data_IF_188272787821
#
_entry.id   IF_188272787821
#
_cell.length_a   1.000
_cell.length_b   1.000
_cell.length_c   1.000
_cell.angle_alpha   90.00
_cell.angle_beta   90.00
_cell.angle_gamma   90.00
#
_symmetry.space_group_name_H-M   'P 1'
#
loop_
_entity.id
_entity.type
_entity.pdbx_description
1 polymer ?
#
# COMPACT_ATOMS: atom_id res chain seq x y z
N UNK A 1 31.12 -6.60 1.68
CA UNK A 1 29.49 -6.44 1.77
C UNK A 1 29.14 -6.49 2.52
N UNK A 2 28.74 -5.91 3.71
CA UNK A 2 27.96 -6.36 5.36
C UNK A 2 26.65 -5.75 4.80
N UNK A 3 25.60 -7.57 4.59
CA UNK A 3 23.96 -7.07 4.94
C UNK A 3 23.86 -7.25 6.23
N UNK A 4 22.92 -7.13 6.87
CA UNK A 4 22.34 -6.87 7.89
C UNK A 4 21.50 -6.44 8.93
N UNK A 5 20.13 -5.92 9.06
CA UNK A 5 19.50 -5.39 9.25
C UNK A 5 17.57 -5.63 9.22
N UNK A 6 17.53 -7.27 9.20
CA UNK A 6 17.02 -7.61 10.47
C UNK A 6 17.28 -9.12 10.66
N UNK A 7 17.82 -9.75 11.66
CA UNK A 7 18.18 -11.23 11.53
C UNK A 7 17.66 -11.84 10.87
N UNK A 8 18.62 -12.74 10.59
CA UNK A 8 17.99 -14.19 9.94
C UNK A 8 17.68 -14.93 11.25
N UNK A 9 16.73 -15.04 10.99
CA UNK A 9 16.16 -16.02 12.19
C UNK A 9 15.56 -16.79 11.45
N UNK A 10 15.58 -17.83 11.50
CA UNK A 10 15.03 -19.23 10.69
C UNK A 10 15.05 -18.97 9.19
N UNK A 11 15.27 -20.07 8.91
CA UNK A 11 15.05 -20.37 6.74
C UNK A 11 13.50 -20.27 6.86
N UNK A 12 12.56 -19.51 7.40
CA UNK A 12 11.26 -19.63 7.56
C UNK A 12 10.81 -19.37 6.01
N UNK A 13 9.94 -20.61 5.88
CA UNK A 13 9.37 -20.53 4.28
C UNK A 13 8.18 -19.80 4.26
N UNK A 14 8.72 -18.47 3.64
CA UNK A 14 7.06 -17.30 4.23
C UNK A 14 6.38 -17.92 2.99
N UNK A 15 6.48 -18.91 2.14
CA UNK A 15 6.12 -19.46 0.86
C UNK A 15 4.31 -20.13 1.54
N UNK A 16 4.78 -20.80 2.40
CA UNK A 16 3.24 -21.50 3.04
C UNK A 16 2.30 -20.64 3.73
N UNK A 17 2.88 -19.54 4.05
CA UNK A 17 2.37 -18.81 4.96
C UNK A 17 1.58 -17.48 4.03
N UNK A 18 2.10 -17.50 3.19
CA UNK A 18 1.66 -16.24 1.73
C UNK A 18 0.49 -17.05 1.23
N UNK A 19 0.88 -18.47 0.84
CA UNK A 19 -0.50 -19.73 -0.07
C UNK A 19 -1.62 -19.52 0.68
N UNK A 20 -1.75 -19.27 2.15
CA UNK A 20 -3.07 -19.27 2.94
C UNK A 20 -3.90 -17.94 2.66
N UNK A 21 -3.42 -16.99 1.98
CA UNK A 21 -4.04 -15.70 1.68
C UNK A 21 -4.66 -15.45 0.24
N UNK A 22 -6.03 -15.00 0.58
CA UNK A 22 -7.15 -14.95 -0.83
C UNK A 22 -6.52 -13.85 -1.22
N UNK A 23 -6.03 -14.15 -2.51
CA UNK A 23 -5.73 -12.76 -3.56
C UNK A 23 -6.98 -12.31 -4.34
N UNK A 24 -7.85 -11.11 -4.24
CA UNK A 24 -8.85 -10.62 -4.42
C UNK A 24 -8.46 -9.84 -6.03
N UNK A 25 -9.51 -9.66 -6.55
CA UNK A 25 -9.46 -7.91 -7.40
C UNK A 25 -9.27 -6.86 -6.66
N UNK A 26 -8.05 -6.15 -7.19
CA UNK A 26 -7.85 -4.78 -6.65
C UNK A 26 -9.02 -3.86 -6.75
N UNK A 27 -9.13 -3.39 -5.49
CA UNK A 27 -10.15 -2.54 -5.10
C UNK A 27 -9.94 -1.23 -5.79
N UNK A 28 -11.24 -0.91 -6.88
CA UNK A 28 -10.71 0.34 -7.92
C UNK A 28 -12.20 1.13 -7.12
N UNK A 29 -12.09 2.49 -7.55
CA UNK A 29 -13.41 3.51 -7.58
C UNK A 29 -14.14 3.26 -8.26
N UNK A 30 -15.52 2.68 -8.68
CA UNK A 30 -16.68 3.09 -9.62
C UNK A 30 -17.30 3.91 -9.65
N UNK A 31 -16.93 4.93 -10.68
CA UNK A 31 -17.09 6.77 -10.73
C UNK A 31 -18.24 6.41 -10.98
N UNK A 32 -18.70 5.30 -11.43
CA UNK A 32 -20.69 5.58 -12.12
C UNK A 32 -21.49 5.68 -10.78
N UNK A 33 -20.93 4.72 -10.04
CA UNK A 33 -21.91 4.79 -8.07
C UNK A 33 -21.66 5.86 -7.73
N UNK A 34 -20.53 6.52 -7.87
CA UNK A 34 -19.84 7.84 -6.85
C UNK A 34 -20.81 9.18 -7.39
N UNK A 35 -21.09 9.32 -8.27
CA UNK A 35 -21.85 9.95 -9.74
C UNK A 35 -23.39 9.84 -9.43
N UNK A 36 -23.87 8.78 -8.98
CA UNK A 36 -25.00 8.31 -8.75
C UNK A 36 -25.68 8.81 -7.17
N UNK A 37 -24.23 8.76 -6.67
CA UNK A 37 -24.78 8.93 -4.87
C UNK A 37 -24.51 10.13 -5.01
N UNK A 38 -24.22 11.16 -5.86
CA UNK A 38 -23.53 13.04 -5.56
C UNK A 38 -22.45 12.70 -4.64
N UNK A 39 -21.49 12.06 -4.89
CA UNK A 39 -20.10 12.11 -3.96
C UNK A 39 -18.97 12.13 -5.24
N UNK A 40 -19.32 11.94 -6.52
CA UNK A 40 -18.14 12.24 -7.37
C UNK A 40 -17.15 13.50 -7.46
N UNK A 41 -17.56 14.24 -7.21
CA UNK A 41 -16.94 15.61 -6.97
C UNK A 41 -15.99 15.71 -5.80
N UNK A 42 -16.55 14.92 -5.08
CA UNK A 42 -15.27 15.34 -3.38
C UNK A 42 -14.67 14.33 -3.82
N UNK A 43 -15.26 13.08 -4.33
CA UNK A 43 -14.17 11.61 -4.37
C UNK A 43 -12.77 11.86 -5.23
N UNK A 44 -13.45 12.99 -6.54
CA UNK A 44 -12.61 12.91 -7.31
C UNK A 44 -11.67 14.29 -6.82
N UNK A 45 -11.82 15.31 -6.25
CA UNK A 45 -10.72 16.17 -5.35
C UNK A 45 -10.33 15.81 -4.45
N UNK A 46 -10.68 14.96 -3.16
CA UNK A 46 -9.33 13.91 -2.67
C UNK A 46 -8.93 13.02 -2.90
N UNK A 47 -8.62 12.53 -4.65
CA UNK A 47 -7.74 11.45 -5.32
C UNK A 47 -6.88 12.43 -5.59
N UNK A 48 -6.93 14.20 -6.11
CA UNK A 48 -6.07 14.65 -6.74
C UNK A 48 -5.61 15.60 -5.69
N UNK A 49 -6.44 15.80 -4.23
CA UNK A 49 -5.64 16.50 -3.71
C UNK A 49 -4.85 15.52 -2.95
N UNK A 50 -4.94 14.53 -2.92
CA UNK A 50 -3.80 13.40 -2.17
C UNK A 50 -3.16 12.95 -3.73
N UNK A 51 -3.10 13.04 -4.73
CA UNK A 51 -1.99 12.74 -6.00
C UNK A 51 -2.33 11.17 -6.08
N UNK A 52 -3.45 10.70 -6.25
CA UNK A 52 -3.80 9.30 -6.50
C UNK A 52 -4.91 9.37 -7.28
N UNK A 53 -4.75 9.97 -8.16
CA UNK A 53 -5.83 10.00 -9.01
C UNK A 53 -5.17 9.31 -10.64
N UNK A 54 -4.23 9.33 -10.96
CA UNK A 54 -3.39 8.99 -11.99
C UNK A 54 -3.15 6.90 -11.45
N UNK A 55 -2.66 7.10 -10.13
CA UNK A 55 -2.38 5.79 -9.89
C UNK A 55 -4.01 5.21 -9.75
N UNK A 56 -4.96 5.56 -9.00
CA UNK A 56 -6.13 5.38 -9.35
C UNK A 56 -6.94 4.66 -10.76
N UNK A 57 -6.63 5.34 -11.40
CA UNK A 57 -7.04 5.13 -13.56
C UNK A 57 -6.13 3.76 -13.94
N UNK A 58 -4.80 3.68 -12.99
CA UNK A 58 -4.04 2.57 -14.00
C UNK A 58 -3.88 1.53 -13.14
N UNK A 59 -4.18 0.90 -11.95
CA UNK A 59 -4.43 0.04 -11.50
C UNK A 59 -5.30 -1.17 -11.80
N UNK A 60 -6.02 -0.81 -12.26
CA UNK A 60 -6.96 -1.87 -13.14
C UNK A 60 -5.99 -2.67 -14.51
N UNK A 61 -5.78 -4.22 -13.71
CA UNK A 61 -4.74 -4.58 -14.35
C UNK A 61 -4.85 -6.55 -13.87
N UNK A 62 -4.53 -7.31 -14.58
CA UNK A 62 -4.39 -8.62 -14.13
C UNK A 62 -3.79 -9.02 -12.91
N UNK A 63 -4.28 -10.14 -12.54
CA UNK A 63 -4.05 -10.86 -11.08
C UNK A 63 -3.10 -12.22 -11.69
N UNK A 64 -1.87 -11.90 -11.42
CA UNK A 64 -0.54 -13.29 -11.67
C UNK A 64 -0.62 -13.69 -10.22
N UNK A 65 -1.63 -14.19 -10.19
CA UNK A 65 -1.81 -15.04 -8.52
C UNK A 65 -0.11 -15.73 -7.97
N UNK A 66 0.46 -16.40 -8.79
CA UNK A 66 1.32 -17.20 -8.36
C UNK A 66 2.76 -16.41 -8.59
N UNK A 67 2.93 -15.23 -9.49
CA UNK A 67 3.73 -14.71 -9.21
C UNK A 67 3.92 -13.25 -8.09
N UNK A 68 2.67 -12.50 -7.79
CA UNK A 68 2.17 -12.20 -6.57
C UNK A 68 2.41 -12.73 -5.29
N UNK A 69 2.46 -14.19 -5.34
CA UNK A 69 2.63 -14.99 -3.83
C UNK A 69 4.12 -15.25 -3.71
N UNK A 70 5.10 -15.32 -4.91
CA UNK A 70 6.67 -15.38 -4.94
C UNK A 70 6.84 -13.86 -4.72
N UNK A 71 6.56 -12.52 -5.13
CA UNK A 71 6.51 -11.77 -4.93
C UNK A 71 6.75 -10.70 -3.32
N UNK A 72 5.44 -11.35 -2.60
CA UNK A 72 5.38 -11.43 -1.65
C UNK A 72 6.26 -12.11 -0.35
N UNK A 73 6.50 -13.65 -0.84
CA UNK A 73 7.12 -14.13 -0.14
C UNK A 73 9.11 -13.70 -0.33
N UNK A 74 9.14 -13.05 -1.11
CA UNK A 74 10.67 -12.66 -1.35
C UNK A 74 11.03 -11.34 -1.38
N UNK A 75 10.05 -10.23 -1.56
CA UNK A 75 10.33 -9.01 -0.83
C UNK A 75 10.80 -8.41 -0.09
N UNK A 76 11.79 -7.47 -0.08
CA UNK A 76 12.88 -6.91 0.52
C UNK A 76 13.00 -5.55 0.19
N UNK A 77 13.72 -5.01 1.16
CA UNK A 77 13.71 -3.75 0.78
C UNK A 77 15.03 -3.19 1.70
N UNK A 78 16.27 -2.22 1.15
CA UNK A 78 17.53 -1.97 1.14
C UNK A 78 17.92 -0.32 1.00
N UNK A 79 18.64 0.17 2.28
CA UNK A 79 18.92 1.11 1.71
C UNK A 79 20.49 1.58 1.79
N UNK A 80 21.15 2.08 1.13
CA UNK A 80 22.31 2.54 1.52
C UNK A 80 23.01 3.31 2.95
N UNK A 81 21.89 4.09 3.00
CA UNK A 81 22.52 4.86 4.35
C UNK A 81 20.85 4.83 5.40
N UNK A 82 21.42 3.43 5.97
CA UNK A 82 20.75 3.13 7.30
C UNK A 82 20.50 4.27 7.92
N UNK A 83 20.58 5.13 8.77
CA UNK A 83 20.49 6.07 9.36
C UNK A 83 19.79 7.20 9.44
N UNK A 84 19.75 7.35 8.09
CA UNK A 84 18.35 8.42 7.60
C UNK A 84 18.15 8.08 6.32
N UNK A 85 17.12 6.91 6.26
CA UNK A 85 16.35 6.44 4.55
C UNK A 85 15.50 7.56 4.50
N UNK A 86 15.93 7.68 2.81
CA UNK A 86 15.11 8.89 2.12
C UNK A 86 14.42 7.97 1.16
N UNK A 87 13.62 7.98 0.53
CA UNK A 87 12.79 7.44 -0.50
C UNK A 87 13.55 7.21 -1.64
N UNK A 88 14.27 8.34 -2.28
CA UNK A 88 15.04 7.87 -3.11
C UNK A 88 16.05 6.90 -3.45
N UNK A 89 16.75 6.62 -2.21
CA UNK A 89 17.60 5.40 -1.74
C UNK A 89 17.51 4.37 -1.73
N UNK A 90 16.08 4.03 -1.76
CA UNK A 90 15.38 2.32 -1.41
C UNK A 90 15.28 1.66 -2.51
N UNK A 91 15.87 0.45 -2.27
CA UNK A 91 15.79 -0.27 -3.43
C UNK A 91 15.03 -1.56 -2.93
N UNK A 92 14.27 -1.96 -3.96
CA UNK A 92 13.01 -3.28 -3.65
C UNK A 92 13.89 -4.37 -4.01
N UNK A 93 13.71 -5.53 -3.49
CA UNK A 93 14.37 -6.62 -3.66
C UNK A 93 13.74 -7.51 -3.81
N UNK A 94 13.20 -8.53 -4.93
CA UNK A 94 12.43 -9.80 -4.84
C UNK A 94 13.05 -11.10 -5.65
N UNK A 95 11.94 -12.16 -5.72
CA UNK A 95 12.69 -13.06 -6.76
C UNK A 95 10.73 -13.79 -7.49
N UNK A 96 11.05 -13.80 -8.84
CA UNK A 96 9.94 -14.47 -9.46
C UNK A 96 11.05 -15.49 -10.34
N UNK A 97 10.04 -16.93 -10.46
CA UNK A 97 11.11 -17.85 -11.02
C UNK A 97 11.90 -18.39 -10.81
N UNK A 98 12.90 -17.78 -9.94
CA UNK A 98 14.31 -18.55 -9.91
C UNK A 98 15.03 -16.96 -10.19
N UNK A 99 14.47 -16.36 -10.67
CA UNK A 99 15.39 -14.74 -11.33
C UNK A 99 15.21 -13.70 -10.01
N UNK A 100 16.27 -13.26 -9.85
CA UNK A 100 16.35 -11.92 -8.83
C UNK A 100 16.29 -10.61 -9.82
N UNK A 101 14.99 -9.87 -9.24
CA UNK A 101 14.48 -8.67 -9.67
C UNK A 101 14.86 -7.48 -8.64
N UNK A 102 15.14 -6.27 -9.44
CA UNK A 102 14.85 -5.54 -7.94
C UNK A 102 13.57 -3.76 -8.88
N UNK A 103 13.75 -2.66 -8.15
CA UNK A 103 13.50 -1.74 -8.28
C UNK A 103 13.18 -0.16 -7.32
N UNK A 104 13.77 0.59 -7.77
CA UNK A 104 13.84 1.72 -7.18
C UNK A 104 12.66 2.01 -6.60
N UNK A 105 12.70 2.76 -5.47
CA UNK A 105 11.56 3.58 -5.15
C UNK A 105 11.16 4.82 -5.92
N UNK A 106 11.83 5.56 -6.65
CA UNK A 106 11.67 6.41 -7.45
C UNK A 106 10.97 5.89 -8.51
N UNK A 107 11.72 4.45 -9.43
CA UNK A 107 11.00 4.45 -10.28
C UNK A 107 9.51 3.49 -10.22
N UNK A 108 9.49 3.27 -8.96
CA UNK A 108 8.14 2.68 -8.69
C UNK A 108 7.27 3.42 -8.80
N UNK A 109 7.73 4.24 -8.12
CA UNK A 109 6.68 5.89 -7.64
C UNK A 109 6.11 6.40 -8.94
N UNK A 110 7.35 6.69 -9.95
CA UNK A 110 6.60 6.90 -11.41
C UNK A 110 5.97 5.69 -12.08
N UNK A 111 6.01 4.82 -12.06
CA UNK A 111 5.46 3.96 -12.70
C UNK A 111 3.92 3.74 -12.29
N UNK A 112 3.52 3.60 -11.14
CA UNK A 112 2.12 3.93 -10.42
C UNK A 112 1.52 4.90 -10.06
N UNK A 113 2.33 6.27 -10.53
CA UNK A 113 1.68 7.44 -11.16
C UNK A 113 1.54 8.46 -9.85
N UNK A 114 2.17 8.11 -8.62
CA UNK A 114 3.09 8.70 -7.54
C UNK A 114 3.36 9.82 -7.48
N UNK A 115 3.21 11.13 -7.17
CA UNK A 115 4.33 12.13 -6.93
C UNK A 115 5.35 11.53 -6.04
N UNK A 116 6.49 12.13 -5.95
CA UNK A 116 7.94 12.21 -5.94
C UNK A 116 7.54 12.73 -4.12
N UNK A 117 8.21 12.03 -3.12
CA UNK A 117 8.73 12.87 -1.98
C UNK A 117 9.70 12.66 -1.45
N UNK A 118 10.23 12.92 -0.50
CA UNK A 118 12.04 12.52 -0.09
C UNK A 118 11.73 11.35 1.20
N UNK A 119 10.71 12.25 1.91
CA UNK A 119 10.34 11.17 3.53
C UNK A 119 9.93 9.67 3.09
N UNK A 120 10.73 8.89 3.36
CA UNK A 120 10.47 7.55 3.49
C UNK A 120 9.61 7.06 4.54
N UNK A 121 8.99 7.85 5.47
CA UNK A 121 7.87 7.40 6.43
C UNK A 121 7.77 9.14 7.31
N UNK A 122 6.64 8.85 8.08
CA UNK A 122 5.68 9.93 8.71
C UNK A 122 6.87 10.62 10.26
N UNK A 123 7.68 9.92 10.23
CA UNK A 123 8.27 10.11 11.35
C UNK A 123 7.49 9.93 12.83
N UNK A 124 8.07 10.25 13.81
CA UNK A 124 7.59 10.46 15.02
C UNK A 124 6.71 11.43 14.92
N UNK A 125 5.39 11.56 14.58
CA UNK A 125 4.48 12.86 14.10
C UNK A 125 3.48 12.77 15.07
N UNK A 126 2.69 13.79 15.44
CA UNK A 126 1.39 13.69 16.44
C UNK A 126 0.25 13.99 15.18
N UNK A 127 -0.74 13.16 15.93
CA UNK A 127 -2.64 12.93 15.21
C UNK A 127 -3.00 14.10 15.66
N UNK A 128 -2.20 15.40 15.84
CA UNK A 128 -3.13 16.76 16.07
C UNK A 128 -4.61 16.55 16.36
N UNK A 129 -5.17 17.67 15.80
CA UNK A 129 -6.48 17.64 15.99
C UNK A 129 -7.15 17.09 14.89
N UNK A 130 -6.87 16.47 13.66
CA UNK A 130 -7.27 15.86 12.44
C UNK A 130 -8.24 15.19 12.46
N UNK A 131 -8.21 14.32 13.96
CA UNK A 131 -9.44 13.46 13.89
C UNK A 131 -10.96 14.25 14.68
N UNK A 132 -10.33 15.32 14.87
CA UNK A 132 -11.60 16.31 15.37
C UNK A 132 -12.46 16.66 13.97
N UNK A 133 -11.53 17.40 13.21
CA UNK A 133 -12.12 17.40 11.80
C UNK A 133 -12.99 16.85 11.03
N UNK A 134 -12.97 15.88 11.11
CA UNK A 134 -13.51 14.54 10.26
C UNK A 134 -14.65 13.74 11.43
N UNK A 135 -14.59 14.41 12.32
CA UNK A 135 -15.59 13.03 13.37
C UNK A 135 -15.11 13.78 14.87
N UNK A 136 -16.25 14.15 15.72
CA UNK A 136 -16.26 13.85 17.13
C UNK A 136 -15.75 12.72 18.00
N UNK A 137 -14.78 13.25 18.80
CA UNK A 137 -14.32 11.76 19.80
C UNK A 137 -13.52 11.76 19.75
N UNK A 138 -12.64 10.40 20.41
CA UNK A 138 -10.96 10.36 21.07
C UNK A 138 -10.87 9.28 19.62
N UNK A 139 -9.33 9.47 18.98
CA UNK A 139 -8.83 9.16 18.03
C UNK A 139 -7.83 8.14 19.16
N UNK A 140 -8.32 6.49 18.76
CA UNK A 140 -6.74 5.33 19.02
C UNK A 140 -6.51 4.36 17.86
N UNK A 141 -5.40 4.67 17.04
CA UNK A 141 -4.59 3.87 16.02
C UNK A 141 -5.08 2.46 16.63
N UNK A 142 -6.03 1.43 15.11
CA UNK A 142 -6.33 1.00 14.73
C UNK A 142 -7.59 0.14 15.86
N UNK A 143 -7.83 0.96 17.02
CA UNK A 143 -9.10 0.46 17.54
C UNK A 143 -10.12 1.66 17.13
N UNK A 144 -10.47 2.58 16.56
CA UNK A 144 -11.33 3.68 16.24
C UNK A 144 -11.65 3.21 15.02
N UNK A 145 -12.98 2.84 14.82
CA UNK A 145 -13.54 2.23 13.64
C UNK A 145 -13.22 3.32 12.45
N UNK A 146 -13.35 2.49 11.00
CA UNK A 146 -13.93 3.46 10.35
C UNK A 146 -15.19 4.25 10.01
N UNK A 147 -15.85 3.62 10.18
CA UNK A 147 -17.65 3.72 10.09
C UNK A 147 -17.76 4.67 10.75
N UNK A 148 -16.87 5.52 11.42
CA UNK A 148 -16.94 6.66 12.71
C UNK A 148 -16.79 7.91 11.57
N UNK A 149 -16.07 7.95 10.46
CA UNK A 149 -15.76 9.24 9.58
C UNK A 149 -16.89 9.69 9.01
N UNK A 150 -17.38 10.66 9.60
CA UNK A 150 -18.78 11.57 9.00
C UNK A 150 -18.80 11.31 7.74
N UNK A 151 -18.41 12.18 7.09
CA UNK A 151 -18.20 12.20 5.52
C UNK A 151 -17.93 10.84 4.87
N UNK A 152 -19.10 10.60 3.91
CA UNK A 152 -19.28 9.25 3.10
C UNK A 152 -17.70 9.22 2.06
N UNK A 153 -17.42 10.62 1.39
CA UNK A 153 -16.35 10.55 0.52
C UNK A 153 -14.99 9.96 1.06
N UNK A 154 -14.67 10.80 2.28
CA UNK A 154 -13.52 10.50 3.39
C UNK A 154 -13.30 8.97 3.67
N UNK A 155 -14.56 8.51 3.71
CA UNK A 155 -14.84 7.17 4.30
C UNK A 155 -14.55 5.77 3.52
N UNK A 156 -14.41 6.63 2.00
CA UNK A 156 -14.38 5.54 1.26
C UNK A 156 -13.23 5.58 0.21
N UNK A 157 -12.51 6.76 0.25
CA UNK A 157 -10.94 7.01 0.54
C UNK A 157 -10.10 6.52 1.39
N UNK A 158 -10.26 6.40 2.77
CA UNK A 158 -9.96 5.62 3.49
C UNK A 158 -9.92 4.52 3.62
N UNK A 159 -11.16 3.23 2.83
CA UNK A 159 -11.27 2.09 2.33
C UNK A 159 -10.71 1.72 1.16
N UNK A 160 -10.21 2.60 0.20
CA UNK A 160 -9.14 3.14 -0.91
C UNK A 160 -7.70 2.59 -0.27
N UNK A 161 -7.28 3.22 0.75
CA UNK A 161 -6.36 3.73 1.06
C UNK A 161 -5.95 2.46 1.84
N UNK A 162 -6.66 2.26 2.58
CA UNK A 162 -6.46 0.79 3.55
C UNK A 162 -6.17 -0.54 3.10
N UNK A 163 -7.08 -0.41 1.79
CA UNK A 163 -6.63 -2.15 0.76
C UNK A 163 -5.41 -2.05 -0.22
N UNK A 164 -5.04 -0.63 -0.99
CA UNK A 164 -4.11 -0.55 -1.37
C UNK A 164 -2.88 -0.29 -1.17
N UNK A 165 -2.59 1.31 -0.70
CA UNK A 165 -1.85 1.83 -0.50
C UNK A 165 -1.54 0.85 1.00
N UNK A 166 -2.23 0.83 2.10
CA UNK A 166 -1.71 0.34 3.15
C UNK A 166 -1.93 -1.53 3.53
N UNK A 167 -2.40 -2.22 1.83
CA UNK A 167 -2.24 -3.58 1.85
C UNK A 167 -2.76 -4.17 3.50
N UNK A 168 -4.13 -3.96 3.91
CA UNK A 168 -4.55 -4.27 5.12
C UNK A 168 -5.83 -5.40 5.01
N UNK A 169 -5.32 -6.53 5.30
CA UNK A 169 -6.40 -7.53 5.53
C UNK A 169 -7.65 -6.90 6.55
N UNK A 170 -7.40 -6.42 7.68
CA UNK A 170 -8.70 -6.19 8.02
C UNK A 170 -8.73 -4.43 7.80
N UNK A 171 -10.22 -3.69 7.95
CA UNK A 171 -10.03 -2.76 7.45
C UNK A 171 -11.15 -1.38 8.02
N UNK A 172 -11.57 -2.23 9.12
CA UNK A 172 -12.87 -1.64 9.69
C UNK A 172 -12.43 -0.57 10.78
N UNK A 173 -11.07 -0.28 10.72
CA UNK A 173 -10.45 0.57 12.06
C UNK A 173 -9.50 1.45 11.48
N UNK A 174 -8.80 2.59 11.86
CA UNK A 174 -8.29 3.52 11.14
C UNK A 174 -7.02 3.55 11.82
N UNK A 175 -5.28 3.64 11.27
CA UNK A 175 -4.48 3.36 11.63
C UNK A 175 -3.70 4.80 11.57
N UNK A 176 -2.94 4.90 12.60
CA UNK A 176 -2.32 6.38 12.70
C UNK A 176 -1.55 7.58 11.66
N UNK A 177 -0.79 6.02 10.39
CA UNK A 177 -0.40 6.95 9.24
C UNK A 177 -1.35 7.13 8.13
N UNK A 178 -2.55 6.30 8.11
CA UNK A 178 -3.39 6.20 7.13
C UNK A 178 -4.46 7.86 7.47
N UNK A 179 -4.77 7.71 9.13
CA UNK A 179 -5.22 9.23 9.59
C UNK A 179 -4.45 10.52 9.07
N UNK A 180 -2.99 10.38 9.20
CA UNK A 180 -2.06 11.52 8.78
C UNK A 180 -1.78 11.32 7.16
N UNK A 181 -2.04 10.37 6.12
CA UNK A 181 -2.40 10.58 4.57
C UNK A 181 -3.85 11.28 4.46
N UNK A 182 -4.49 10.61 5.09
CA UNK A 182 -6.75 11.58 4.99
C UNK A 182 -6.31 12.74 5.90
N UNK A 183 -5.46 13.39 6.49
CA UNK A 183 -5.11 14.92 6.64
C UNK A 183 -4.83 15.88 6.10
N UNK A 184 -3.74 15.18 4.39
CA UNK A 184 -3.07 16.18 4.25
C UNK A 184 -3.46 17.26 3.20
N UNK A 185 -5.04 16.93 2.84
CA UNK A 185 -6.04 17.64 1.81
C UNK A 185 -6.66 19.18 2.96
N UNK A 186 -6.61 18.69 3.94
CA UNK A 186 -7.65 19.68 4.68
C UNK A 186 -6.37 20.88 5.81
N UNK A 187 -5.27 20.65 5.63
CA UNK A 187 -4.67 20.68 6.30
C UNK A 187 -2.93 22.10 5.50
N UNK A 188 -2.55 22.58 5.88
CA UNK A 188 -0.96 23.33 4.99
C UNK A 188 -0.39 22.28 5.54
N UNK A 189 -0.45 20.92 5.69
CA UNK A 189 0.59 19.66 6.10
C UNK A 189 1.32 19.56 4.54
N UNK A 190 2.62 19.89 4.24
CA UNK A 190 2.88 19.24 3.12
C UNK A 190 3.18 17.97 2.96
N UNK A 191 2.90 17.41 2.01
CA UNK A 191 2.58 16.10 1.88
C UNK A 191 4.10 15.56 1.80
N UNK A 192 4.67 15.45 2.60
CA UNK A 192 6.05 14.78 2.94
C UNK A 192 6.58 13.46 2.43
N UNK A 193 5.69 12.51 2.51
CA UNK A 193 5.36 11.29 2.41
C UNK A 193 5.25 10.24 0.93
N UNK A 194 6.41 9.47 0.61
CA UNK A 194 6.03 8.80 -0.82
C UNK A 194 5.59 7.51 -0.28
N UNK A 195 4.39 7.59 -1.13
CA UNK A 195 3.34 6.83 -1.57
C UNK A 195 3.90 5.34 -1.54
N UNK A 196 5.02 5.26 -2.52
CA UNK A 196 5.79 4.18 -3.02
C UNK A 196 6.54 3.50 -1.70
N UNK A 197 7.01 4.13 -0.70
CA UNK A 197 7.89 3.89 0.51
C UNK A 197 6.72 3.29 1.14
N UNK A 198 5.63 4.14 1.16
CA UNK A 198 4.78 3.18 2.19
C UNK A 198 3.95 2.16 1.86
N UNK A 199 3.65 2.22 0.85
CA UNK A 199 3.20 0.65 -0.13
C UNK A 199 4.41 -0.20 0.40
N UNK A 200 6.08 0.15 -0.21
CA UNK A 200 6.95 -1.03 0.08
C UNK A 200 7.34 -1.54 1.17
N UNK A 201 7.20 -0.35 2.46
CA UNK A 201 7.08 -0.87 4.17
C UNK A 201 6.38 -1.64 3.95
N UNK A 202 5.01 -1.68 3.80
CA UNK A 202 3.69 -2.91 3.89
C UNK A 202 3.95 -3.77 3.36
N UNK A 203 4.60 -4.00 2.09
CA UNK A 203 4.49 -5.37 1.48
C UNK A 203 5.75 -6.03 1.87
N UNK A 204 6.13 -5.38 2.62
CA UNK A 204 7.79 -6.03 3.72
C UNK A 204 7.35 -6.41 5.14
N UNK A 205 6.34 -5.34 5.24
CA UNK A 205 5.62 -5.97 6.76
C UNK A 205 4.63 -6.89 6.16
N UNK A 206 3.68 -7.45 5.71
CA UNK A 206 2.79 -8.14 5.31
C UNK A 206 3.87 -9.85 5.54
N UNK A 207 4.75 -9.83 5.00
CA UNK A 207 5.63 -10.77 5.54
C UNK A 207 5.84 -10.91 6.56
N UNK A 208 5.93 -10.40 7.25
CA UNK A 208 6.08 -10.66 9.25
C UNK A 208 5.29 -10.74 9.86
N UNK A 209 3.93 -10.40 9.33
CA UNK A 209 2.64 -10.09 9.99
C UNK A 209 1.66 -11.21 10.00
N UNK A 210 2.23 -12.20 8.97
CA UNK A 210 1.38 -13.32 8.57
C UNK A 210 2.23 -14.99 9.38
N UNK A 211 3.13 -14.40 9.40
CA UNK A 211 4.40 -15.65 9.99
C UNK A 211 3.52 -15.76 11.70
N UNK A 212 2.77 -14.90 12.51
CA UNK A 212 1.77 -14.46 13.87
C UNK A 212 0.67 -14.43 13.37
N UNK A 213 0.25 -14.23 12.15
CA UNK A 213 -1.15 -14.47 12.15
C UNK A 213 -1.90 -16.07 12.23
N UNK A 214 -2.45 -16.44 12.79
CA UNK A 214 -3.34 -17.69 13.19
C UNK A 214 -4.92 -17.49 12.10
N UNK A 215 -5.14 -16.52 11.49
CA UNK A 215 -6.74 -16.00 10.68
C UNK A 215 -6.37 -16.36 9.59
N UNK A 216 -7.48 -17.54 9.54
CA UNK A 216 -7.50 -18.45 8.17
C UNK A 216 -8.06 -17.34 6.69
N UNK A 217 -8.65 -16.42 7.15
CA UNK A 217 -9.60 -15.48 6.31
C UNK A 217 -9.52 -14.53 5.68
N UNK A 218 -7.34 -14.49 5.33
CA UNK A 218 -6.99 -13.03 4.93
C UNK A 218 -6.84 -13.01 3.42
N UNK A 219 -7.73 -12.16 3.07
CA UNK A 219 -7.75 -11.71 1.95
C UNK A 219 -7.04 -9.95 1.68
N UNK A 220 -6.25 -10.06 0.21
CA UNK A 220 -5.87 -9.17 0.01
C UNK A 220 -6.05 -8.99 -1.96
N UNK A 221 -6.20 -7.64 -1.32
CA UNK A 221 -7.20 -6.53 -2.84
C UNK A 221 -6.41 -5.27 -3.42
N UNK A 222 -4.81 -6.10 -3.73
CA UNK A 222 -4.49 -5.50 -4.26
C UNK A 222 -3.20 -5.68 -5.64
N UNK A 223 -3.38 -7.26 -6.00
CA UNK A 223 -2.90 -7.88 -6.61
C UNK A 223 -2.21 -7.43 -8.17
N UNK A 224 -3.74 -6.57 -8.79
CA UNK A 224 -3.44 -5.99 -9.67
C UNK A 224 -2.42 -4.44 -9.89
N UNK A 225 -1.88 -4.10 -8.59
CA UNK A 225 -0.79 -3.25 -8.13
C UNK A 225 0.04 -3.80 -8.20
N UNK A 226 0.70 -5.01 -7.93
CA UNK A 226 2.09 -5.98 -8.12
C UNK A 226 1.88 -6.48 -9.10
N UNK A 227 1.05 -6.71 -10.44
CA UNK A 227 1.16 -6.58 -11.78
C UNK A 227 2.27 -5.61 -12.42
N UNK A 228 1.60 -4.55 -11.68
CA UNK A 228 2.49 -3.13 -11.88
C UNK A 228 3.90 -2.90 -12.04
N UNK A 229 4.44 -3.58 -10.69
CA UNK A 229 5.62 -3.56 -10.12
C UNK A 229 5.91 -4.61 -11.05
N UNK A 230 5.51 -5.61 -10.94
CA UNK A 230 6.17 -7.24 -11.63
C UNK A 230 6.56 -6.26 -13.10
N UNK A 231 6.00 -5.80 -14.15
CA UNK A 231 6.22 -5.37 -15.49
C UNK A 231 6.81 -3.79 -15.30
N UNK A 232 7.28 -2.66 -14.20
CA UNK A 232 8.17 -1.86 -14.15
C UNK A 232 9.36 -2.67 -14.34
N UNK A 233 9.88 -3.50 -13.24
CA UNK A 233 10.88 -4.38 -12.90
C UNK A 233 11.28 -5.67 -14.34
N UNK A 234 10.33 -5.50 -15.75
CA UNK A 234 10.46 -6.22 -16.28
C UNK A 234 10.66 -7.33 -16.91
N UNK A 235 9.84 -8.28 -15.64
CA UNK A 235 9.46 -9.45 -15.84
C UNK A 235 8.54 -9.81 -16.85
N UNK A 236 9.16 -10.91 -17.18
CA UNK A 236 8.31 -11.61 -18.11
C UNK A 236 6.70 -12.01 -17.64
N UNK A 237 5.68 -11.54 -18.11
CA UNK A 237 4.30 -12.37 -17.99
C UNK A 237 3.52 -12.65 -19.17
N UNK A 238 4.17 -12.95 -20.26
CA UNK A 238 4.05 -13.42 -21.14
C UNK A 238 3.42 -15.13 -20.91
N UNK A 239 2.18 -15.71 -21.84
CA UNK A 239 2.09 -16.46 -21.37
C UNK A 239 1.32 -17.56 -19.82
N UNK A 240 1.50 -16.38 -19.12
CA UNK A 240 1.32 -16.68 -17.86
C UNK A 240 -0.37 -16.78 -17.43
N UNK A 241 -0.67 -18.17 -16.49
CA UNK A 241 -2.04 -17.38 -16.00
C UNK A 241 -2.67 -16.59 -15.09
N UNK A 242 -3.57 -15.97 -15.54
CA UNK A 242 -4.11 -14.71 -14.89
C UNK A 242 -5.61 -14.69 -14.22
N UNK A 243 -5.64 -13.96 -13.16
CA UNK A 243 -7.30 -13.95 -13.31
C UNK A 243 -7.34 -12.47 -13.96
N UNK A 244 -8.78 -12.47 -14.06
CA UNK A 244 -8.63 -11.26 -15.24
C UNK A 244 -9.43 -9.95 -14.22
N UNK A 245 -9.97 -9.08 -14.01
CA UNK A 245 -10.95 -8.23 -13.07
C UNK A 245 -12.38 -8.10 -13.36
#
# INVERSE_FOLDING_TARGET
MKFVGQTMKDDVDYRESINKIKLTPTLVIDYFIFKALHLDDDVVWMLDALGLRRFMESVRREIYEEETRQFLATVSLAFPRMSSPLARDGILYFTIHGEHFNISIPHLGRTLGFDYQDAFDFGPEEHGDTWQRIRKGLFTSGKTKSALISHPAIRCIHKLLANTIFARTTQNSILGDELLVLKTPFVDFPRRVNYASLFVKRMVKIKHDKIYCTDNQASLSFGGVITMILEAAVVDLKDRAFTAE
#
